data_IF_811494960036
#
_entry.id   IF_811494960036
#
_cell.length_a   1.000
_cell.length_b   1.000
_cell.length_c   1.000
_cell.angle_alpha   90.00
_cell.angle_beta   90.00
_cell.angle_gamma   90.00
#
_symmetry.space_group_name_H-M   'P 1'
#
loop_
_entity.id
_entity.type
_entity.pdbx_description
1 polymer ?
#
# COMPACT_ATOMS: atom_id res chain seq x y z
N UNK A 1 22.27 -19.93 -21.50
CA UNK A 1 21.64 -20.81 -20.36
C UNK A 1 21.59 -19.49 -19.56
N UNK A 2 20.55 -19.16 -19.60
CA UNK A 2 20.12 -18.19 -18.10
C UNK A 2 20.14 -19.36 -17.29
N UNK A 3 20.24 -19.49 -16.50
CA UNK A 3 19.66 -20.29 -14.75
C UNK A 3 19.12 -19.60 -14.41
N UNK A 4 17.85 -19.87 -14.00
CA UNK A 4 17.05 -19.24 -13.32
C UNK A 4 17.32 -19.31 -11.75
N UNK A 5 17.09 -18.86 -10.75
CA UNK A 5 17.87 -19.08 -9.74
C UNK A 5 16.22 -18.96 -9.16
N UNK A 6 16.34 -20.42 -8.47
CA UNK A 6 14.80 -20.94 -7.66
C UNK A 6 15.08 -20.27 -6.47
N UNK A 7 14.68 -19.18 -5.62
CA UNK A 7 14.45 -18.89 -4.24
C UNK A 7 13.14 -19.07 -3.41
N UNK A 8 13.47 -19.71 -2.54
CA UNK A 8 12.02 -20.57 -2.06
C UNK A 8 11.51 -18.71 -1.20
N UNK A 9 10.56 -18.64 -0.94
CA UNK A 9 9.84 -17.51 -0.46
C UNK A 9 9.12 -17.75 0.98
N UNK A 10 8.43 -16.92 1.44
CA UNK A 10 8.05 -16.76 2.92
C UNK A 10 6.59 -17.79 2.23
N UNK A 11 6.05 -17.43 1.42
CA UNK A 11 4.48 -18.36 0.56
C UNK A 11 4.67 -19.61 0.10
N UNK A 12 5.78 -20.71 0.41
CA UNK A 12 6.38 -21.60 -0.56
C UNK A 12 6.47 -22.09 -1.48
N UNK A 13 6.42 -20.83 -1.97
CA UNK A 13 6.46 -20.76 -3.87
C UNK A 13 7.69 -19.88 -4.24
N UNK A 14 7.99 -20.76 -5.12
CA UNK A 14 8.82 -20.35 -6.41
C UNK A 14 8.55 -19.19 -7.14
N UNK A 15 9.57 -18.34 -7.20
CA UNK A 15 9.54 -17.14 -7.87
C UNK A 15 10.51 -16.87 -8.74
N UNK A 16 10.51 -16.08 -10.15
CA UNK A 16 11.63 -15.47 -11.08
C UNK A 16 11.10 -14.23 -10.71
N UNK A 17 12.79 -13.89 -10.97
CA UNK A 17 12.60 -12.36 -10.96
C UNK A 17 12.37 -11.29 -12.31
N UNK A 18 11.87 -10.68 -12.24
CA UNK A 18 11.31 -9.55 -13.15
C UNK A 18 12.04 -8.32 -13.15
N UNK A 19 12.51 -7.53 -14.39
CA UNK A 19 13.18 -6.74 -14.82
C UNK A 19 12.40 -5.66 -15.36
N UNK A 20 12.46 -4.17 -15.19
CA UNK A 20 12.00 -3.14 -16.30
C UNK A 20 11.04 -3.25 -17.39
N UNK A 21 9.98 -2.91 -16.98
CA UNK A 21 8.97 -2.78 -18.37
C UNK A 21 8.70 -1.46 -18.25
N UNK A 22 8.38 -0.88 -19.96
CA UNK A 22 8.48 0.39 -20.60
C UNK A 22 6.91 0.53 -20.90
N UNK A 23 5.94 1.04 -20.86
CA UNK A 23 4.36 1.36 -21.63
C UNK A 23 4.42 2.68 -22.32
N UNK A 24 3.76 2.41 -23.74
CA UNK A 24 3.47 3.54 -24.60
C UNK A 24 1.90 4.34 -23.67
N UNK A 25 2.76 6.18 -24.21
CA UNK A 25 1.95 7.07 -23.68
C UNK A 25 0.41 7.10 -24.50
N UNK A 26 0.34 6.37 -25.49
CA UNK A 26 -1.04 6.57 -26.26
C UNK A 26 -1.95 4.90 -26.48
N UNK A 27 -1.08 4.27 -25.03
CA UNK A 27 -2.36 3.19 -25.13
C UNK A 27 -2.12 2.85 -23.26
N UNK A 28 -3.47 2.63 -23.29
CA UNK A 28 -3.51 2.34 -21.62
C UNK A 28 -3.05 0.72 -21.27
N UNK A 29 -2.48 0.41 -20.45
CA UNK A 29 -1.75 -0.29 -20.56
C UNK A 29 -2.41 -1.92 -19.21
N UNK A 30 -3.42 -2.12 -19.90
CA UNK A 30 -4.47 -3.34 -19.30
C UNK A 30 -3.82 -4.19 -20.24
N UNK A 31 -3.88 -5.68 -19.25
CA UNK A 31 -3.39 -6.94 -20.33
C UNK A 31 -4.93 -7.00 -20.22
N UNK A 32 -4.72 -7.83 -22.17
CA UNK A 32 -5.62 -8.45 -22.86
C UNK A 32 -5.88 -9.76 -22.87
N UNK A 33 -4.77 -10.55 -22.23
CA UNK A 33 -4.79 -11.86 -22.35
C UNK A 33 -5.33 -12.40 -21.55
N UNK A 34 -5.98 -11.57 -20.03
CA UNK A 34 -6.83 -11.96 -18.96
C UNK A 34 -7.50 -11.11 -18.67
N UNK A 35 -8.80 -11.16 -18.35
CA UNK A 35 -9.67 -10.56 -18.09
C UNK A 35 -9.04 -9.84 -16.24
N UNK A 36 -8.91 -8.43 -16.26
CA UNK A 36 -8.78 -7.41 -14.95
C UNK A 36 -9.96 -6.91 -14.40
N UNK A 37 -9.78 -6.93 -13.32
CA UNK A 37 -11.03 -6.80 -12.67
C UNK A 37 -10.87 -4.86 -12.12
N UNK A 38 -10.72 -3.65 -13.03
CA UNK A 38 -11.16 -2.54 -12.71
C UNK A 38 -11.51 -2.10 -11.74
N UNK A 39 -12.62 -2.30 -11.24
CA UNK A 39 -12.96 -1.44 -9.86
C UNK A 39 -12.31 -1.85 -8.61
N UNK A 40 -12.08 -3.35 -8.29
CA UNK A 40 -11.10 -3.05 -7.25
C UNK A 40 -9.86 -2.59 -7.50
N UNK A 41 -9.39 -2.58 -8.40
CA UNK A 41 -8.24 -1.86 -8.39
C UNK A 41 -8.14 -0.22 -8.49
N UNK A 42 -9.31 0.20 -8.81
CA UNK A 42 -9.70 2.07 -8.71
C UNK A 42 -9.80 1.84 -6.99
N UNK A 43 -11.01 1.94 -6.52
CA UNK A 43 -11.23 1.16 -4.90
C UNK A 43 -10.24 1.28 -4.11
N UNK A 44 -9.54 0.79 -4.74
CA UNK A 44 -7.98 0.32 -3.54
C UNK A 44 -6.92 1.42 -3.81
N UNK A 45 -6.76 2.01 -4.68
CA UNK A 45 -6.06 3.19 -4.77
C UNK A 45 -6.97 4.42 -4.43
N UNK A 46 -7.71 4.83 -3.93
CA UNK A 46 -8.49 5.61 -3.33
C UNK A 46 -8.52 5.61 -1.79
N UNK A 47 -8.39 4.52 -1.49
CA UNK A 47 -8.24 3.82 -0.22
C UNK A 47 -7.20 4.73 0.94
N UNK A 48 -7.27 4.62 2.19
CA UNK A 48 -6.42 5.16 3.35
C UNK A 48 -5.77 3.95 3.63
N UNK A 49 -6.88 3.13 5.01
CA UNK A 49 -6.34 2.13 5.85
C UNK A 49 -7.10 1.20 5.93
N UNK A 50 -8.88 1.45 5.81
CA UNK A 50 -9.55 0.39 6.23
C UNK A 50 -10.24 -0.68 5.06
N UNK A 51 -9.80 -1.84 5.82
CA UNK A 51 -10.17 -3.13 4.33
C UNK A 51 -11.62 -3.42 4.44
N UNK A 52 -12.61 -2.89 5.57
CA UNK A 52 -14.14 -2.94 5.67
C UNK A 52 -14.32 -1.79 4.74
N UNK A 53 -14.29 -0.97 4.43
CA UNK A 53 -14.78 -0.29 3.62
C UNK A 53 -14.52 -0.43 2.20
N UNK A 54 -13.67 -1.10 1.43
CA UNK A 54 -13.58 -1.73 0.35
C UNK A 54 -14.34 -2.89 0.44
N UNK A 55 -14.45 -3.87 1.13
CA UNK A 55 -15.32 -4.87 1.44
C UNK A 55 -16.74 -5.03 1.07
N UNK A 56 -17.28 -4.02 2.35
CA UNK A 56 -18.69 -3.07 1.53
C UNK A 56 -19.17 -2.69 0.04
N UNK A 57 -17.42 -2.26 -0.22
CA UNK A 57 -17.78 -1.69 -1.75
C UNK A 57 -17.83 -2.96 -2.54
N UNK A 58 -17.27 -4.70 -2.34
CA UNK A 58 -17.23 -5.40 -2.94
C UNK A 58 -16.05 -5.81 -3.25
N UNK A 59 -15.08 -5.10 -2.72
CA UNK A 59 -13.54 -5.32 -3.21
C UNK A 59 -12.73 -5.82 -2.07
N UNK A 60 -12.54 -7.13 -2.31
CA UNK A 60 -12.26 -8.25 -1.29
C UNK A 60 -10.37 -8.34 -1.22
N UNK A 61 -9.75 -7.37 -2.08
CA UNK A 61 -8.59 -7.80 -2.32
C UNK A 61 -7.44 -7.89 -0.57
N UNK A 62 -8.01 -7.22 0.21
CA UNK A 62 -7.48 -7.33 1.21
C UNK A 62 -8.03 -7.72 2.41
N UNK A 63 -9.37 -8.52 2.33
CA UNK A 63 -10.12 -9.15 3.42
C UNK A 63 -9.04 -10.59 4.16
N UNK A 64 -8.06 -10.99 3.47
CA UNK A 64 -7.57 -11.99 4.17
C UNK A 64 -5.98 -11.56 5.03
N UNK A 65 -5.90 -10.28 4.93
CA UNK A 65 -5.00 -9.32 5.41
C UNK A 65 -5.36 -8.69 6.54
N UNK A 66 -6.66 -8.12 6.30
CA UNK A 66 -7.59 -7.72 7.22
C UNK A 66 -8.54 -8.66 8.54
N UNK A 67 -7.96 -10.14 8.01
CA UNK A 67 -8.36 -10.65 8.94
C UNK A 67 -8.18 -11.00 10.81
N UNK A 68 -8.83 -11.34 10.91
CA UNK A 68 -9.16 -11.78 13.12
C UNK A 68 -7.61 -12.35 12.74
N UNK A 69 -7.79 -14.14 12.20
CA UNK A 69 -6.56 -14.75 12.36
C UNK A 69 -5.19 -13.88 11.72
N UNK A 70 -5.19 -13.10 10.70
CA UNK A 70 -4.29 -12.68 10.27
C UNK A 70 -3.43 -11.83 10.76
N UNK A 71 -4.40 -11.23 11.67
CA UNK A 71 -3.77 -9.82 12.60
C UNK A 71 -3.58 -10.86 13.63
N UNK A 72 -4.37 -11.30 14.10
CA UNK A 72 -3.41 -12.21 15.69
C UNK A 72 -1.96 -12.83 14.96
N UNK A 73 -2.21 -13.75 14.16
CA UNK A 73 -0.68 -14.26 14.01
C UNK A 73 0.67 -13.48 13.88
N UNK A 74 -0.16 -12.61 13.28
CA UNK A 74 1.29 -11.37 12.75
C UNK A 74 1.57 -10.30 14.10
N UNK A 75 0.85 -10.47 15.33
CA UNK A 75 1.01 -10.03 16.53
C UNK A 75 -0.02 -8.67 16.67
N UNK A 76 -0.65 -8.32 16.16
CA UNK A 76 -1.79 -7.24 15.91
C UNK A 76 -2.91 -6.93 16.87
N UNK A 77 -2.74 -8.16 18.09
CA UNK A 77 -3.97 -8.44 18.43
C UNK A 77 -4.63 -7.33 19.46
N UNK A 78 -4.10 -5.94 19.18
CA UNK A 78 -4.65 -5.20 19.56
C UNK A 78 -4.95 -4.16 18.40
N UNK A 79 -5.10 -4.17 17.24
CA UNK A 79 -5.96 -3.69 16.31
C UNK A 79 -7.71 -4.22 16.17
N UNK A 80 -8.27 -3.59 15.72
CA UNK A 80 -9.71 -4.04 15.51
C UNK A 80 -9.66 -5.02 13.50
N UNK A 81 -10.43 -5.75 13.46
CA UNK A 81 -10.59 -6.51 12.46
C UNK A 81 -10.78 -5.29 11.31
N UNK A 82 -9.84 -5.80 10.28
CA UNK A 82 -10.21 -4.63 8.95
C UNK A 82 -8.84 -3.33 9.20
N UNK A 83 -8.70 -3.64 10.35
CA UNK A 83 -7.61 -2.32 10.19
C UNK A 83 -6.32 -3.10 9.65
N UNK A 84 -5.62 -2.33 8.68
CA UNK A 84 -4.32 -2.49 8.03
C UNK A 84 -2.94 -1.70 8.70
N UNK A 85 -3.15 -0.81 9.54
CA UNK A 85 -2.48 -0.09 10.27
C UNK A 85 -1.95 0.58 9.11
N UNK A 86 -0.54 1.31 9.92
CA UNK A 86 -0.16 2.35 8.80
C UNK A 86 0.43 2.13 7.21
N UNK A 87 -0.43 1.36 6.24
CA UNK A 87 -0.03 1.01 4.89
C UNK A 87 0.39 2.15 4.03
N UNK A 88 -0.34 1.39 2.58
CA UNK A 88 0.49 2.53 1.49
C UNK A 88 -0.25 4.34 1.58
N UNK A 89 -1.83 4.07 1.72
CA UNK A 89 -2.13 5.53 1.74
C UNK A 89 -1.95 6.19 2.85
N UNK A 90 -2.10 5.93 4.18
CA UNK A 90 -1.54 6.44 5.11
C UNK A 90 -0.18 6.89 5.00
N UNK A 91 0.88 6.63 4.44
CA UNK A 91 2.03 6.96 4.01
C UNK A 91 1.92 7.81 3.37
N UNK A 92 1.53 8.05 2.20
CA UNK A 92 0.94 9.23 1.16
C UNK A 92 0.39 10.42 1.79
N UNK A 93 0.01 10.16 2.92
CA UNK A 93 -0.44 11.93 3.56
C UNK A 93 0.01 11.72 4.87
N UNK A 94 0.14 11.26 5.44
CA UNK A 94 0.58 11.18 7.08
C UNK A 94 2.20 10.59 6.91
N UNK A 95 2.88 10.31 6.47
CA UNK A 95 4.15 9.91 6.09
C UNK A 95 4.91 10.34 7.72
N UNK A 96 5.64 9.34 8.37
CA UNK A 96 6.01 9.45 9.93
C UNK A 96 5.32 9.88 11.12
N UNK A 97 4.03 10.17 10.56
CA UNK A 97 2.88 10.40 12.21
C UNK A 97 3.03 9.05 12.59
N UNK A 98 2.69 9.17 13.85
CA UNK A 98 3.07 7.84 14.64
C UNK A 98 1.39 7.40 15.04
N UNK A 99 1.02 6.05 13.95
CA UNK A 99 -0.17 5.29 13.93
C UNK A 99 -1.11 5.01 15.85
N UNK A 100 -2.20 5.29 15.43
CA UNK A 100 -3.15 4.81 16.95
C UNK A 100 -3.88 3.80 16.66
N UNK A 101 -4.96 3.96 15.58
CA UNK A 101 -6.11 3.23 14.63
C UNK A 101 -6.57 3.85 13.78
N UNK A 102 -7.46 3.11 12.74
CA UNK A 102 -8.22 3.71 11.61
C UNK A 102 -9.10 4.79 11.97
N UNK A 103 -9.43 5.29 12.97
CA UNK A 103 -10.98 5.68 13.68
C UNK A 103 -10.19 7.49 13.62
N UNK A 104 -8.62 7.85 13.65
CA UNK A 104 -8.18 8.73 14.44
C UNK A 104 -7.90 9.70 13.75
N UNK A 105 -8.60 10.92 13.76
CA UNK A 105 -8.19 12.28 12.16
C UNK A 105 -6.84 12.37 12.71
N UNK A 106 -5.78 12.27 11.61
CA UNK A 106 -4.57 12.29 11.36
C UNK A 106 -4.09 13.56 10.63
N UNK A 107 -5.21 14.42 10.65
CA UNK A 107 -5.07 15.90 9.86
C UNK A 107 -3.91 16.57 10.26
N UNK A 108 -3.52 17.64 9.53
CA UNK A 108 -1.81 18.12 10.01
C UNK A 108 -0.88 17.23 10.77
N UNK A 109 -0.88 15.90 11.04
CA UNK A 109 0.03 14.95 11.34
C UNK A 109 0.73 14.51 10.12
N UNK A 110 2.36 14.23 10.71
CA UNK A 110 3.23 13.80 9.36
C UNK A 110 3.58 14.83 8.38
N UNK A 111 3.69 14.17 7.14
CA UNK A 111 4.02 14.58 5.59
C UNK A 111 3.30 14.06 4.64
N UNK A 112 2.50 15.22 4.52
CA UNK A 112 1.41 14.84 3.06
C UNK A 112 2.22 14.60 1.85
N UNK A 113 2.87 13.85 1.39
CA UNK A 113 3.89 13.42 0.34
C UNK A 113 2.82 13.74 -0.68
N UNK A 114 2.16 13.01 -1.21
CA UNK A 114 0.81 13.23 -2.08
C UNK A 114 0.72 15.01 -2.38
N UNK A 115 0.40 15.68 -1.78
CA UNK A 115 0.30 16.80 -2.03
C UNK A 115 1.69 17.80 -2.10
N UNK A 116 2.72 17.66 -1.75
CA UNK A 116 4.09 17.85 -1.83
C UNK A 116 4.43 17.60 -3.29
N UNK A 117 4.03 16.41 -3.70
CA UNK A 117 4.06 15.82 -4.93
C UNK A 117 3.67 16.32 -6.25
N UNK A 118 2.29 16.73 -5.90
CA UNK A 118 1.09 17.65 -6.80
C UNK A 118 2.07 18.83 -6.79
N UNK A 119 2.04 19.72 -5.80
CA UNK A 119 2.73 21.35 -5.37
C UNK A 119 4.08 21.18 -6.64
N UNK A 120 5.45 20.59 -6.48
CA UNK A 120 6.21 20.04 -6.86
C UNK A 120 5.86 20.22 -8.77
N UNK A 121 5.49 19.24 -9.08
CA UNK A 121 4.97 19.17 -10.16
C UNK A 121 4.47 20.36 -11.04
N UNK A 122 3.77 20.99 -10.31
CA UNK A 122 3.17 22.29 -10.47
C UNK A 122 3.86 23.22 -10.71
N UNK A 123 4.37 23.52 -9.53
CA UNK A 123 5.50 24.54 -9.55
C UNK A 123 7.07 24.49 -9.91
N UNK A 124 7.67 23.44 -10.32
CA UNK A 124 8.93 23.21 -10.65
C UNK A 124 8.74 22.15 -11.03
N UNK A 125 8.45 21.52 -12.28
CA UNK A 125 8.24 20.23 -12.95
C UNK A 125 9.45 19.58 -13.60
N UNK A 126 10.72 20.04 -13.25
CA UNK A 126 11.79 19.90 -13.48
C UNK A 126 12.73 19.69 -12.64
N UNK A 127 11.77 19.38 -10.63
CA UNK A 127 12.43 18.50 -9.77
C UNK A 127 13.00 17.44 -10.12
N UNK A 128 14.39 16.87 -9.59
CA UNK A 128 14.56 15.58 -9.96
C UNK A 128 14.57 15.06 -8.81
N UNK A 129 13.31 15.31 -7.12
CA UNK A 129 13.29 14.73 -5.79
C UNK A 129 11.75 14.68 -6.27
N UNK A 130 11.07 14.72 -6.97
CA UNK A 130 9.64 14.31 -7.09
C UNK A 130 9.43 12.76 -6.87
N UNK A 131 9.28 12.43 -5.67
CA UNK A 131 8.99 10.72 -5.11
C UNK A 131 8.11 10.42 -4.08
N UNK A 132 7.65 9.83 -4.30
CA UNK A 132 6.54 9.44 -2.78
C UNK A 132 6.92 7.79 -2.92
N UNK A 133 7.32 7.99 -1.37
CA UNK A 133 7.59 6.45 -0.71
C UNK A 133 6.67 5.92 0.30
N UNK A 134 6.59 4.59 0.09
CA UNK A 134 5.62 3.87 1.15
C UNK A 134 6.34 3.08 1.99
N UNK A 135 7.89 3.27 2.04
CA UNK A 135 8.27 2.12 2.48
C UNK A 135 9.06 3.17 3.59
N UNK A 136 8.55 3.28 5.42
CA UNK A 136 8.68 3.68 6.21
C UNK A 136 9.36 2.57 7.61
N UNK A 137 10.43 2.18 7.70
CA UNK A 137 11.34 1.31 8.55
C UNK A 137 10.71 1.44 10.08
N UNK A 138 10.10 2.36 10.56
CA UNK A 138 9.80 2.86 11.69
C UNK A 138 8.36 2.31 11.97
N UNK A 139 7.76 2.37 10.66
CA UNK A 139 6.50 1.85 10.71
C UNK A 139 6.15 0.20 10.22
N UNK A 140 6.96 -0.55 9.66
CA UNK A 140 7.23 -1.62 9.75
C UNK A 140 7.08 -2.47 10.69
N UNK A 141 7.40 -2.39 12.06
CA UNK A 141 7.56 -3.20 12.91
C UNK A 141 6.43 -3.13 14.00
N UNK A 142 6.01 -1.55 14.20
CA UNK A 142 5.08 -1.15 14.96
C UNK A 142 3.76 -2.05 15.88
N UNK A 143 4.11 -2.45 16.72
CA UNK A 143 3.32 -3.18 17.66
C UNK A 143 2.98 -1.64 18.60
N UNK A 144 1.58 -1.59 19.33
CA UNK A 144 1.47 -0.34 19.74
C UNK A 144 2.26 -0.32 20.78
N UNK A 145 3.53 0.23 21.17
CA UNK A 145 4.04 0.84 21.86
C UNK A 145 3.62 1.78 22.85
N UNK A 146 2.88 1.22 23.68
CA UNK A 146 2.04 2.54 25.19
C UNK A 146 0.82 1.97 25.55
N UNK A 147 0.71 0.77 26.22
CA UNK A 147 0.06 0.30 27.25
C UNK A 147 1.33 -0.12 27.87
#
# INVERSE_FOLDING_TARGET
SLAEEHVQHRSGTDNVRQNCCQFSRFVFPLLTTKRVFWKDILEELLMISDAKELSEKGVRIWDANGSREFLDKNGFSDREEGDLGPVYGFQCRHFGAEYKDMHTDYSGQGVDQLQKVIDTITSNPEDRRIIMCSWNPKGLSQPLSGI
#
